data_IF_311482807750
#
_entry.id   IF_311482807750
#
_cell.length_a   1.000
_cell.length_b   1.000
_cell.length_c   1.000
_cell.angle_alpha   90.00
_cell.angle_beta   90.00
_cell.angle_gamma   90.00
#
_symmetry.space_group_name_H-M   'P 1'
#
loop_
_entity.id
_entity.type
_entity.pdbx_description
1 polymer ?
#
# COMPACT_ATOMS: atom_id res chain seq x y z
N UNK A 1 -12.27 13.04 -18.15
CA UNK A 1 -11.92 14.22 -17.18
C UNK A 1 -10.46 13.96 -16.19
N UNK A 2 -9.79 15.17 -16.86
CA UNK A 2 -8.18 15.58 -16.14
C UNK A 2 -8.39 15.11 -14.39
N UNK A 3 -8.45 13.99 -13.96
CA UNK A 3 -8.14 14.49 -12.62
C UNK A 3 -6.69 14.10 -12.15
N UNK A 4 -6.58 14.94 -11.34
CA UNK A 4 -5.27 15.32 -10.41
C UNK A 4 -5.10 14.02 -9.53
N UNK A 5 -4.04 13.49 -9.35
CA UNK A 5 -3.96 12.42 -8.22
C UNK A 5 -2.03 12.34 -8.26
N UNK A 6 -2.41 12.53 -6.66
CA UNK A 6 -1.33 12.15 -6.03
C UNK A 6 -0.79 10.75 -5.58
N UNK A 7 0.29 10.41 -6.17
CA UNK A 7 0.66 8.97 -5.55
C UNK A 7 2.03 9.15 -4.69
N UNK A 8 1.96 8.66 -3.29
CA UNK A 8 2.92 8.80 -2.33
C UNK A 8 4.21 7.45 -2.54
N UNK A 9 5.29 7.56 -3.38
CA UNK A 9 6.21 6.47 -2.83
C UNK A 9 6.77 6.68 -4.07
N UNK A 10 7.83 6.11 -4.87
CA UNK A 10 8.53 5.86 -6.00
C UNK A 10 8.69 4.81 -6.15
N UNK A 11 8.36 3.87 -5.46
CA UNK A 11 9.03 2.18 -5.39
C UNK A 11 8.01 2.01 -6.52
N UNK A 12 8.13 0.52 -6.89
CA UNK A 12 7.59 -0.14 -7.73
C UNK A 12 5.99 0.18 -8.64
N UNK A 13 5.65 -0.47 -7.03
CA UNK A 13 4.37 -0.14 -7.05
C UNK A 13 3.09 0.98 -6.97
N UNK A 14 3.91 2.12 -6.86
CA UNK A 14 3.77 3.23 -6.83
C UNK A 14 3.91 4.01 -8.25
N UNK A 15 5.46 3.38 -8.66
CA UNK A 15 4.89 4.20 -10.22
C UNK A 15 4.55 2.85 -11.21
N UNK A 16 4.29 1.78 -10.82
CA UNK A 16 3.25 1.32 -11.88
C UNK A 16 1.78 1.50 -11.78
N UNK A 17 1.71 2.21 -10.47
CA UNK A 17 0.15 2.94 -10.18
C UNK A 17 0.29 3.81 -10.84
N UNK A 18 0.98 5.18 -11.22
CA UNK A 18 1.05 6.33 -11.37
C UNK A 18 1.08 5.97 -13.22
N UNK A 19 1.93 4.72 -13.80
CA UNK A 19 1.64 4.49 -14.67
C UNK A 19 0.42 4.41 -15.63
N UNK A 20 -0.38 3.38 -14.85
CA UNK A 20 -1.55 3.54 -15.51
C UNK A 20 -2.72 4.29 -15.30
N UNK A 21 -2.68 4.97 -14.45
CA UNK A 21 -3.26 6.12 -13.85
C UNK A 21 -3.09 7.75 -15.15
N UNK A 22 -1.65 7.58 -15.64
CA UNK A 22 -1.07 8.50 -16.42
C UNK A 22 -2.28 7.89 -17.84
N UNK A 23 -2.25 6.54 -18.53
CA UNK A 23 -2.67 6.02 -19.44
C UNK A 23 -4.37 6.03 -19.70
N UNK A 24 -4.43 6.74 -18.35
CA UNK A 24 -6.22 6.55 -18.23
C UNK A 24 -6.85 7.82 -18.63
N UNK A 25 -5.25 9.04 -18.60
CA UNK A 25 -5.75 10.09 -18.87
C UNK A 25 -5.83 11.61 -17.33
N UNK A 26 -5.40 10.65 -16.43
CA UNK A 26 -5.08 11.02 -15.33
C UNK A 26 -3.94 12.12 -15.37
N UNK A 27 -3.57 13.46 -14.56
CA UNK A 27 -2.43 14.06 -14.32
C UNK A 27 -1.90 13.72 -12.79
N UNK A 28 -0.95 12.94 -12.94
CA UNK A 28 -0.06 12.21 -12.43
C UNK A 28 1.05 13.14 -10.89
N UNK A 29 1.02 13.04 -10.32
CA UNK A 29 2.27 13.83 -9.46
C UNK A 29 2.82 12.69 -8.49
N UNK A 30 4.07 11.90 -9.03
CA UNK A 30 4.59 10.97 -7.71
C UNK A 30 5.56 11.51 -6.25
N UNK A 31 5.29 11.74 -5.48
CA UNK A 31 6.06 11.85 -4.39
C UNK A 31 6.97 11.03 -3.69
N UNK A 32 8.26 11.04 -4.11
CA UNK A 32 9.10 10.13 -3.20
C UNK A 32 10.27 11.18 -2.08
N UNK A 33 10.60 10.54 -1.20
CA UNK A 33 11.27 11.12 0.08
C UNK A 33 12.71 10.97 -0.28
N UNK A 34 13.32 9.26 -0.96
CA UNK A 34 14.46 9.35 -1.58
C UNK A 34 14.62 9.99 -2.87
N UNK A 35 16.12 9.98 -3.65
CA UNK A 35 16.61 10.05 -5.00
C UNK A 35 15.96 8.63 -6.17
N UNK A 36 15.15 8.05 -5.65
CA UNK A 36 15.08 6.74 -6.22
C UNK A 36 15.91 6.06 -6.12
N UNK A 37 16.82 5.78 -5.52
CA UNK A 37 18.43 5.55 -5.32
C UNK A 37 18.57 4.21 -3.78
N UNK A 38 17.53 3.98 -3.57
CA UNK A 38 17.15 3.11 -1.97
C UNK A 38 15.55 2.67 -1.80
N UNK A 39 15.40 2.06 -0.69
CA UNK A 39 14.33 0.96 -0.48
C UNK A 39 14.27 -0.20 -0.78
N UNK A 40 13.06 -1.18 -1.04
CA UNK A 40 12.72 -2.22 -1.37
C UNK A 40 12.73 -2.73 -2.58
N UNK A 41 12.32 -1.43 -3.51
CA UNK A 41 12.36 -1.32 -4.75
C UNK A 41 13.52 -1.26 -5.35
N UNK A 42 14.39 -0.84 -5.25
CA UNK A 42 16.03 -0.66 -5.59
C UNK A 42 16.77 -1.75 -5.45
N UNK A 43 17.02 -2.25 -4.30
CA UNK A 43 17.75 -3.18 -3.38
C UNK A 43 17.31 -4.87 -4.02
N UNK A 44 16.02 -5.14 -4.58
CA UNK A 44 15.05 -6.48 -5.16
C UNK A 44 15.93 -7.19 -6.05
N UNK A 45 16.25 -8.57 -5.97
CA UNK A 45 17.03 -8.92 -6.63
C UNK A 45 16.31 -9.60 -8.09
N UNK A 46 15.18 -8.77 -8.59
CA UNK A 46 14.19 -9.05 -9.82
C UNK A 46 13.67 -10.33 -9.73
N UNK A 47 13.45 -10.72 -8.97
CA UNK A 47 12.76 -12.33 -9.26
C UNK A 47 11.38 -12.11 -8.52
N UNK A 48 10.47 -12.87 -9.69
CA UNK A 48 8.88 -12.54 -9.73
C UNK A 48 8.55 -13.70 -9.38
N UNK A 49 8.02 -14.06 -7.98
CA UNK A 49 6.92 -15.11 -7.34
C UNK A 49 5.51 -14.81 -7.33
N UNK A 50 4.83 -16.00 -8.61
CA UNK A 50 3.83 -15.14 -8.81
C UNK A 50 2.58 -15.94 -7.39
N UNK A 51 3.16 -16.92 -6.42
CA UNK A 51 2.32 -17.34 -5.17
C UNK A 51 2.46 -15.85 -4.12
N UNK A 52 3.39 -15.15 -4.13
CA UNK A 52 3.27 -14.05 -3.06
C UNK A 52 3.38 -12.21 -3.85
N UNK A 53 2.83 -12.36 -4.80
CA UNK A 53 2.05 -10.99 -4.99
C UNK A 53 1.04 -10.10 -4.94
N UNK A 54 0.21 -11.33 -3.81
CA UNK A 54 -0.78 -10.93 -3.61
C UNK A 54 -0.59 -9.17 -2.54
N UNK A 55 -1.37 -8.37 -3.22
CA UNK A 55 -1.20 -7.08 -1.93
C UNK A 55 -1.48 -7.09 -0.57
N UNK A 56 -0.82 -6.54 0.12
CA UNK A 56 -1.19 -6.68 1.53
C UNK A 56 -2.52 -5.88 1.76
N UNK A 57 -3.31 -5.12 1.09
CA UNK A 57 -4.85 -4.99 1.04
C UNK A 57 -5.72 -5.75 0.21
N UNK A 58 -5.75 -6.82 0.61
CA UNK A 58 -6.43 -8.09 -0.25
C UNK A 58 -7.93 -8.13 0.37
N UNK A 59 -8.91 -8.50 -0.41
CA UNK A 59 -10.07 -9.54 0.30
C UNK A 59 -9.69 -10.33 1.45
N UNK A 60 -10.32 -10.11 2.51
CA UNK A 60 -10.44 -10.93 3.84
C UNK A 60 -9.02 -10.68 4.94
N UNK A 61 -7.61 -9.60 4.01
CA UNK A 61 -6.64 -9.38 4.96
C UNK A 61 -7.19 -8.80 6.62
N UNK A 62 -7.90 -8.23 6.57
CA UNK A 62 -8.52 -7.34 7.52
C UNK A 62 -9.14 -8.46 8.66
N UNK A 63 -9.67 -9.00 8.30
CA UNK A 63 -10.14 -10.75 9.38
C UNK A 63 -9.09 -11.12 10.01
N UNK A 64 -7.71 -11.01 9.31
CA UNK A 64 -6.60 -11.75 9.01
C UNK A 64 -5.63 -10.91 10.09
N UNK A 65 -6.29 -9.76 9.91
CA UNK A 65 -5.28 -8.42 10.52
C UNK A 65 -5.57 -8.47 11.94
N UNK A 66 -6.80 -8.49 12.19
CA UNK A 66 -7.49 -8.77 13.37
C UNK A 66 -7.28 -9.64 14.52
N UNK A 67 -7.56 -10.79 13.47
CA UNK A 67 -6.90 -12.35 14.30
C UNK A 67 -5.11 -12.06 14.39
N UNK A 68 -4.42 -11.57 14.02
CA UNK A 68 -3.29 -11.40 13.90
C UNK A 68 -2.55 -10.43 15.33
N UNK A 69 -3.63 -9.58 15.38
CA UNK A 69 -3.48 -8.97 16.54
C UNK A 69 -3.57 -9.76 17.95
N UNK A 70 -4.19 -10.41 18.27
CA UNK A 70 -4.32 -11.54 19.25
C UNK A 70 -2.53 -13.06 19.61
N UNK A 71 -2.05 -12.48 18.24
CA UNK A 71 -1.20 -13.47 18.07
C UNK A 71 0.15 -13.13 18.29
N UNK A 72 0.74 -13.36 19.67
CA UNK A 72 2.32 -12.74 19.58
C UNK A 72 3.43 -13.62 18.51
N UNK A 73 2.83 -14.28 18.14
CA UNK A 73 3.89 -14.39 16.71
C UNK A 73 3.67 -13.75 15.46
N UNK A 74 2.48 -13.18 15.31
CA UNK A 74 2.00 -13.04 14.21
C UNK A 74 3.52 -11.85 13.57
N UNK A 75 3.22 -11.79 12.11
CA UNK A 75 4.07 -10.94 11.18
C UNK A 75 3.63 -9.15 11.41
N UNK A 76 2.62 -9.50 11.75
CA UNK A 76 1.80 -7.86 11.98
C UNK A 76 1.02 -7.84 12.59
N UNK A 77 1.38 -6.20 13.64
CA UNK A 77 0.97 -5.94 14.68
C UNK A 77 0.39 -4.33 14.45
N UNK A 78 -0.22 -4.14 15.04
CA UNK A 78 -0.59 -2.39 14.97
C UNK A 78 -1.16 -2.21 16.52
N UNK A 79 -0.47 -1.32 16.98
CA UNK A 79 -0.96 -0.37 18.21
C UNK A 79 -1.98 0.11 18.15
N UNK A 80 -3.17 -0.81 19.17
CA UNK A 80 -4.57 0.11 19.43
C UNK A 80 -4.65 1.41 19.66
N UNK A 81 -5.13 2.25 19.65
CA UNK A 81 -5.12 3.35 19.62
C UNK A 81 -6.76 4.27 19.44
N UNK A 82 -7.23 4.80 20.85
CA UNK A 82 -8.71 5.32 20.28
C UNK A 82 -8.81 7.08 20.27
N UNK A 83 -8.02 7.09 19.01
CA UNK A 83 -8.03 8.73 18.55
C UNK A 83 -8.61 8.75 17.27
N UNK A 84 -9.47 9.67 17.04
CA UNK A 84 -10.19 10.27 15.73
C UNK A 84 -9.47 9.53 14.38
N UNK A 85 -8.37 10.10 14.16
CA UNK A 85 -7.67 9.90 13.02
C UNK A 85 -7.40 8.35 12.58
N UNK A 86 -6.76 7.73 13.33
CA UNK A 86 -6.48 5.91 13.44
C UNK A 86 -8.05 5.71 13.32
N UNK A 87 -8.99 5.89 13.46
CA UNK A 87 -10.35 4.99 13.67
C UNK A 87 -11.01 5.20 12.25
N UNK A 88 -10.65 6.77 11.72
CA UNK A 88 -10.71 7.01 10.19
C UNK A 88 -10.49 6.68 9.30
N UNK A 89 -8.73 6.46 9.36
CA UNK A 89 -7.80 5.68 8.54
C UNK A 89 -8.03 3.89 8.49
N UNK A 90 -8.09 3.13 9.74
CA UNK A 90 -8.80 1.90 9.77
C UNK A 90 -9.95 1.83 8.58
N UNK A 91 -11.32 2.49 9.37
CA UNK A 91 -12.24 2.20 8.31
C UNK A 91 -12.29 2.79 6.78
N UNK A 92 -11.27 3.68 6.50
CA UNK A 92 -11.06 3.77 5.09
C UNK A 92 -10.08 2.62 4.27
N UNK A 93 -8.95 2.48 5.11
CA UNK A 93 -8.18 1.24 4.97
C UNK A 93 -9.38 -0.17 4.59
N UNK A 94 -10.65 -0.54 5.40
CA UNK A 94 -11.07 -1.60 5.76
C UNK A 94 -12.13 -1.51 4.33
N UNK A 95 -12.20 -0.11 3.52
CA UNK A 95 -13.69 0.08 2.60
C UNK A 95 -12.68 -0.02 0.83
N UNK A 96 -11.01 -0.07 1.63
CA UNK A 96 -10.23 0.05 -0.10
C UNK A 96 -9.68 -1.82 0.44
N UNK A 97 -9.98 -2.45 1.28
CA UNK A 97 -9.42 -3.66 0.87
C UNK A 97 -10.51 -5.19 0.83
N UNK A 98 -11.31 -4.66 -0.16
CA UNK A 98 -12.62 -5.09 -0.57
C UNK A 98 -12.37 -5.94 -2.37
#
# INVERSE_FOLDING_TARGET
>A
MNKEIIVIGGGIMGLSAAFYLQQEGCQVTVIEQSNMDGGASYVNAGYITPSHIISLAAPGMMAKGIKWMFNSSSPFYMKPRLNMDFLKWAWYFNRSAT
#
